data_IF_461656566403
#
_entry.id   IF_461656566403
#
_cell.length_a   1.000
_cell.length_b   1.000
_cell.length_c   1.000
_cell.angle_alpha   90.00
_cell.angle_beta   90.00
_cell.angle_gamma   90.00
#
_symmetry.space_group_name_H-M   'P 1'
#
loop_
_entity.id
_entity.type
_entity.pdbx_description
1 polymer ?
#
# COMPACT_ATOMS: atom_id res chain seq x y z
N UNK A 1 43.52 -23.32 2.93
CA UNK A 1 42.49 -23.33 4.03
C UNK A 1 41.37 -23.06 4.26
N UNK A 2 39.82 -22.67 4.04
CA UNK A 2 39.41 -22.02 4.67
C UNK A 2 39.05 -21.89 6.37
N UNK A 3 39.03 -20.76 7.00
CA UNK A 3 38.88 -20.56 8.30
C UNK A 3 37.38 -20.97 8.76
N UNK A 4 37.16 -21.55 9.60
CA UNK A 4 35.64 -21.67 10.13
C UNK A 4 35.23 -20.47 10.55
N UNK A 5 35.51 -19.36 10.74
CA UNK A 5 35.30 -18.19 11.11
C UNK A 5 35.10 -17.17 9.82
N UNK A 6 35.63 -17.46 8.42
CA UNK A 6 35.58 -17.36 7.17
C UNK A 6 34.37 -17.55 7.03
N UNK A 7 34.09 -18.96 7.26
CA UNK A 7 32.97 -19.74 6.73
C UNK A 7 31.61 -19.11 7.13
N UNK A 8 32.07 -18.73 8.37
CA UNK A 8 30.66 -17.93 9.21
C UNK A 8 30.54 -16.62 8.68
N UNK A 9 31.33 -15.93 8.17
CA UNK A 9 31.58 -14.50 7.61
C UNK A 9 30.79 -14.62 6.65
N UNK A 10 31.39 -15.62 5.63
CA UNK A 10 30.62 -15.98 4.58
C UNK A 10 29.19 -16.56 4.28
N UNK A 11 29.13 -17.49 5.03
CA UNK A 11 27.41 -17.29 5.45
C UNK A 11 26.50 -16.40 5.64
N UNK A 12 27.00 -15.32 7.29
CA UNK A 12 26.21 -14.04 7.55
C UNK A 12 26.10 -13.03 6.17
N UNK A 13 27.29 -12.92 5.50
CA UNK A 13 27.08 -12.27 4.00
C UNK A 13 26.22 -12.88 2.89
N UNK A 14 26.19 -14.16 2.86
CA UNK A 14 25.25 -15.00 1.87
C UNK A 14 23.42 -14.57 2.54
N UNK A 15 23.68 -14.78 3.94
CA UNK A 15 22.12 -14.73 3.98
C UNK A 15 21.72 -13.00 3.80
N UNK A 16 22.50 -12.39 4.37
CA UNK A 16 22.06 -10.54 3.94
C UNK A 16 22.05 -10.68 2.33
N UNK A 17 22.53 -11.08 1.49
CA UNK A 17 22.64 -11.13 -0.16
C UNK A 17 21.43 -11.79 -0.52
N UNK A 18 20.70 -12.48 0.12
CA UNK A 18 19.61 -12.78 -0.68
C UNK A 18 17.82 -12.74 0.00
N UNK A 19 18.40 -11.27 0.38
CA UNK A 19 17.11 -10.51 0.43
C UNK A 19 16.51 -9.92 -1.11
N UNK A 20 15.24 -10.59 -1.53
CA UNK A 20 14.70 -10.34 -2.43
C UNK A 20 14.38 -8.36 -2.68
N UNK A 21 14.75 -7.79 -3.65
CA UNK A 21 14.66 -6.65 -3.64
C UNK A 21 12.91 -6.13 -3.84
N UNK A 22 12.21 -7.34 -3.58
CA UNK A 22 10.82 -6.64 -3.23
C UNK A 22 10.53 -5.23 -2.60
N UNK A 23 9.98 -3.82 -2.89
CA UNK A 23 9.52 -3.44 -2.26
C UNK A 23 8.58 -3.67 -1.15
N UNK A 24 9.26 -3.57 0.51
CA UNK A 24 8.47 -3.62 1.07
C UNK A 24 7.18 -2.52 1.23
N UNK A 25 6.31 -2.96 0.90
CA UNK A 25 5.24 -1.67 1.46
C UNK A 25 4.90 -1.22 2.98
N UNK A 26 6.01 -0.87 3.29
CA UNK A 26 5.71 0.05 4.85
C UNK A 26 4.64 1.04 4.77
N UNK A 27 3.33 0.73 4.94
CA UNK A 27 2.02 1.34 5.28
C UNK A 27 2.45 1.59 6.86
N UNK A 28 2.21 2.92 6.75
CA UNK A 28 1.96 3.43 8.31
C UNK A 28 0.94 3.82 8.72
N UNK A 29 0.21 3.96 9.99
CA UNK A 29 -1.11 4.42 10.28
C UNK A 29 -1.30 5.57 9.96
N UNK A 30 -0.27 6.48 9.82
CA UNK A 30 -0.03 7.83 9.21
C UNK A 30 -0.88 7.44 7.94
N UNK A 31 -0.21 6.68 7.11
CA UNK A 31 -0.17 7.13 5.69
C UNK A 31 -1.50 6.29 5.20
N UNK A 32 -2.24 5.43 5.93
CA UNK A 32 -3.47 4.83 6.04
C UNK A 32 -4.94 6.04 6.36
N UNK A 33 -4.09 6.64 6.96
CA UNK A 33 -5.14 7.80 8.04
C UNK A 33 -5.38 9.32 6.89
N UNK A 34 -4.50 9.21 6.18
CA UNK A 34 -4.46 9.97 4.60
C UNK A 34 -4.88 9.33 3.54
N UNK A 35 -5.53 8.62 3.71
CA UNK A 35 -6.08 7.94 2.19
C UNK A 35 -4.37 7.33 1.49
N UNK A 36 -3.72 7.17 1.64
CA UNK A 36 -2.50 7.34 0.70
C UNK A 36 -1.61 8.45 0.14
N UNK A 37 -1.98 9.75 1.06
CA UNK A 37 -1.79 10.96 0.63
C UNK A 37 -0.65 11.18 1.31
N UNK A 38 0.59 10.55 1.85
CA UNK A 38 1.75 10.62 2.58
C UNK A 38 3.01 10.49 1.94
N UNK A 39 3.37 10.99 0.65
CA UNK A 39 4.35 10.46 0.16
C UNK A 39 5.25 12.19 0.70
N UNK A 40 4.93 13.07 0.43
CA UNK A 40 5.17 14.80 1.09
C UNK A 40 5.73 14.85 2.28
N UNK A 41 4.78 13.92 3.52
CA UNK A 41 4.41 14.17 5.13
C UNK A 41 5.43 12.72 5.29
N UNK A 42 5.60 11.87 5.12
CA UNK A 42 7.05 10.83 5.39
C UNK A 42 7.84 11.35 5.98
N UNK A 43 8.29 10.43 6.80
CA UNK A 43 10.08 10.96 7.83
C UNK A 43 10.23 9.71 8.75
N UNK A 44 11.80 10.38 8.98
CA UNK A 44 12.30 9.04 9.63
C UNK A 44 11.80 7.79 8.78
N UNK A 45 12.01 6.31 9.21
CA UNK A 45 12.06 5.14 8.97
C UNK A 45 10.86 4.72 8.07
N UNK A 46 9.69 5.20 8.24
CA UNK A 46 8.63 5.46 7.13
C UNK A 46 8.57 6.07 5.85
N UNK A 47 10.03 6.85 5.94
CA UNK A 47 10.32 7.66 4.50
C UNK A 47 10.89 6.33 3.78
N UNK A 48 11.12 5.26 3.99
CA UNK A 48 11.58 4.42 2.70
C UNK A 48 10.66 3.80 2.05
N UNK A 49 9.40 3.61 2.81
CA UNK A 49 8.08 3.08 2.31
C UNK A 49 7.49 4.05 1.08
N UNK A 50 7.47 5.36 1.26
CA UNK A 50 6.74 5.89 0.65
C UNK A 50 7.46 6.97 -0.25
N UNK A 51 8.66 7.33 -0.03
CA UNK A 51 9.41 8.81 -0.44
C UNK A 51 10.82 8.66 -0.02
N UNK A 52 11.66 7.29 -0.45
CA UNK A 52 12.93 7.74 0.13
C UNK A 52 14.13 8.98 0.29
N UNK A 53 13.60 9.96 -0.54
CA UNK A 53 14.17 11.24 -0.60
C UNK A 53 13.79 11.90 0.38
N UNK A 54 12.60 11.76 1.46
CA UNK A 54 12.08 12.28 2.55
C UNK A 54 13.25 11.82 3.92
N UNK A 55 13.88 10.70 3.64
CA UNK A 55 15.26 10.55 4.56
C UNK A 55 16.13 11.80 4.37
N UNK A 56 16.45 12.59 3.66
CA UNK A 56 17.30 13.82 3.26
C UNK A 56 16.95 15.03 4.76
N UNK A 57 15.38 14.96 5.24
CA UNK A 57 14.63 16.07 5.85
C UNK A 57 15.50 15.47 7.50
N UNK A 58 16.66 15.38 7.93
CA UNK A 58 17.48 14.99 9.01
C UNK A 58 17.07 16.06 10.15
N UNK A 59 16.55 16.97 10.11
CA UNK A 59 16.52 17.98 11.37
C UNK A 59 15.26 18.29 11.88
N UNK A 60 14.50 17.58 10.89
CA UNK A 60 12.51 17.33 11.25
C UNK A 60 12.70 15.82 12.50
N UNK A 61 13.15 14.70 11.61
CA UNK A 61 13.36 13.76 12.68
C UNK A 61 15.07 12.90 12.46
N UNK A 62 15.65 13.68 13.35
CA UNK A 62 17.05 12.83 13.39
C UNK A 62 17.19 11.53 13.91
N UNK A 63 16.71 10.49 14.79
CA UNK A 63 16.25 9.56 14.90
C UNK A 63 14.58 8.79 14.76
N UNK A 64 14.32 7.99 14.42
CA UNK A 64 13.14 7.39 15.00
C UNK A 64 12.82 5.78 14.72
N UNK A 65 12.32 5.27 15.61
CA UNK A 65 12.01 3.86 15.77
C UNK A 65 10.50 3.02 15.64
N UNK A 66 10.42 2.19 15.36
CA UNK A 66 9.24 1.12 15.20
C UNK A 66 9.40 0.09 16.40
N UNK A 67 8.66 0.38 17.50
CA UNK A 67 8.24 -1.39 18.36
C UNK A 67 7.55 -2.26 17.88
N UNK A 68 6.70 -1.69 17.35
CA UNK A 68 5.93 -2.67 16.47
C UNK A 68 5.01 -2.32 15.26
N UNK A 69 4.58 -2.58 14.03
CA UNK A 69 3.89 -2.17 13.25
C UNK A 69 3.18 -3.45 12.68
N UNK A 70 1.77 -3.58 12.60
CA UNK A 70 1.37 -4.44 12.13
C UNK A 70 0.06 -3.87 11.11
N UNK A 71 -0.33 -4.02 9.74
CA UNK A 71 -0.74 -3.51 9.07
C UNK A 71 -1.50 -4.47 8.05
N UNK A 72 -3.15 -4.89 8.15
CA UNK A 72 -4.24 -5.68 7.32
C UNK A 72 -4.21 -4.89 5.88
N UNK A 73 -4.27 -5.91 4.79
CA UNK A 73 -4.51 -5.02 3.35
C UNK A 73 -5.85 -6.17 3.23
N UNK A 74 -6.52 -4.75 2.47
CA UNK A 74 -7.72 -5.65 1.58
C UNK A 74 -7.67 -4.76 -0.15
N UNK A 75 -7.86 -5.39 -0.87
CA UNK A 75 -7.92 -5.20 -2.36
C UNK A 75 -8.88 -5.73 -2.94
N UNK A 76 -9.97 -5.18 -3.77
CA UNK A 76 -10.76 -5.48 -4.63
C UNK A 76 -10.71 -5.45 -5.96
N UNK A 77 -11.25 -5.35 -6.95
CA UNK A 77 -11.50 -5.05 -8.81
C UNK A 77 -12.26 -4.49 -8.72
N UNK A 78 -13.28 -3.79 -8.11
CA UNK A 78 -14.96 -3.32 -8.52
C UNK A 78 -15.13 -2.76 -7.49
N UNK A 79 -14.90 -2.41 -6.34
CA UNK A 79 -15.67 -1.38 -5.32
C UNK A 79 -14.54 0.00 -5.62
N UNK A 80 -14.78 1.15 -6.45
CA UNK A 80 -13.86 2.45 -6.75
C UNK A 80 -14.73 3.31 -6.49
N UNK A 81 -13.93 4.40 -5.74
CA UNK A 81 -14.53 5.73 -5.66
C UNK A 81 -15.66 6.47 -6.88
N UNK A 82 -15.17 6.07 -7.89
CA UNK A 82 -15.72 6.21 -9.33
C UNK A 82 -17.03 5.59 -9.27
N UNK A 83 -17.19 4.23 -9.37
CA UNK A 83 -18.23 3.40 -9.32
C UNK A 83 -18.95 4.01 -8.31
N UNK A 84 -18.50 4.17 -6.58
CA UNK A 84 -19.45 4.74 -5.61
C UNK A 84 -19.88 5.50 -5.98
N UNK A 85 -18.98 7.07 -6.65
CA UNK A 85 -19.68 8.20 -6.59
C UNK A 85 -21.07 7.85 -7.62
N UNK A 86 -20.56 7.47 -8.66
CA UNK A 86 -21.62 7.19 -9.64
C UNK A 86 -22.71 6.44 -9.63
N UNK A 87 -22.88 5.68 -9.24
CA UNK A 87 -23.90 4.84 -8.49
C UNK A 87 -24.86 5.18 -7.07
N UNK A 88 -24.07 5.62 -6.33
CA UNK A 88 -24.80 6.11 -4.96
C UNK A 88 -24.54 7.67 -4.14
N UNK A 89 -23.95 8.68 -4.82
CA UNK A 89 -23.53 9.83 -4.79
C UNK A 89 -24.70 10.50 -6.07
N UNK A 90 -24.89 10.19 -6.54
CA UNK A 90 -25.39 10.87 -7.85
C UNK A 90 -24.69 10.78 -9.20
N UNK A 91 -25.23 11.87 -10.62
CA UNK A 91 -24.31 11.91 -11.34
C UNK A 91 -23.16 12.33 -11.55
N UNK A 92 -21.74 12.15 -11.66
CA UNK A 92 -20.97 12.79 -11.71
C UNK A 92 -20.70 13.83 -12.68
N UNK A 93 -21.52 13.80 -13.89
CA UNK A 93 -22.04 15.44 -14.57
C UNK A 93 -22.97 16.09 -14.01
N UNK A 94 -23.43 15.49 -13.22
CA UNK A 94 -24.91 16.17 -12.26
C UNK A 94 -25.08 15.84 -11.19
N UNK A 95 -24.28 16.88 -9.90
CA UNK A 95 -24.23 16.28 -8.60
C UNK A 95 -26.04 16.60 -8.14
N UNK A 96 -26.00 15.58 -7.04
CA UNK A 96 -27.19 15.28 -6.47
C UNK A 96 -28.51 14.71 -7.27
N UNK A 97 -28.21 14.56 -8.48
CA UNK A 97 -29.71 13.56 -9.50
C UNK A 97 -28.92 12.24 -9.47
N UNK A 98 -30.04 11.59 -9.52
CA UNK A 98 -29.72 10.06 -9.42
C UNK A 98 -29.31 9.71 -10.97
N UNK A 99 -28.25 9.23 -11.27
CA UNK A 99 -27.50 8.49 -12.73
C UNK A 99 -28.45 8.67 -13.73
N UNK A 100 -28.54 9.19 -14.53
CA UNK A 100 -29.23 9.22 -15.73
C UNK A 100 -28.70 8.12 -17.03
N UNK A 101 -29.70 7.19 -17.10
CA UNK A 101 -29.70 5.99 -17.40
C UNK A 101 -29.63 6.12 -19.07
N UNK A 102 -30.57 6.98 -19.76
CA UNK A 102 -31.02 7.48 -20.53
C UNK A 102 -29.24 8.33 -21.53
N UNK A 103 -28.83 9.08 -20.61
CA UNK A 103 -27.82 9.63 -21.53
C UNK A 103 -26.43 8.87 -20.94
N UNK A 104 -26.37 8.35 -20.18
CA UNK A 104 -25.57 7.02 -20.23
C UNK A 104 -25.46 5.65 -21.64
N UNK A 105 -26.49 5.14 -21.13
CA UNK A 105 -26.91 4.06 -22.39
C UNK A 105 -28.01 4.36 -23.42
N UNK A 106 -28.43 5.14 -24.29
CA UNK A 106 -29.32 6.07 -25.31
C UNK A 106 -29.78 4.95 -26.24
N UNK A 107 -31.01 5.18 -25.65
CA UNK A 107 -32.71 4.07 -26.58
C UNK A 107 -32.00 2.71 -26.20
N UNK A 108 -31.89 2.63 -25.04
CA UNK A 108 -31.32 1.03 -24.61
C UNK A 108 -32.26 1.06 -23.12
N UNK A 109 -33.09 0.25 -23.02
CA UNK A 109 -33.78 -0.39 -21.86
C UNK A 109 -33.08 -1.02 -20.64
N UNK A 110 -32.07 0.12 -20.46
CA UNK A 110 -31.21 -0.83 -19.16
C UNK A 110 -31.93 -0.52 -17.80
N UNK A 111 -31.56 -1.60 -16.92
CA UNK A 111 -32.05 -0.80 -15.37
C UNK A 111 -30.58 -0.66 -14.93
N UNK A 112 -30.97 0.26 -13.46
CA UNK A 112 -29.54 0.25 -12.74
C UNK A 112 -28.74 -0.80 -12.57
N UNK A 113 -29.56 -1.82 -11.96
CA UNK A 113 -28.92 -3.27 -12.15
C UNK A 113 -28.28 -4.09 -13.15
N UNK A 114 -28.75 -3.92 -14.10
CA UNK A 114 -28.01 -4.38 -15.80
C UNK A 114 -26.63 -3.78 -15.93
N UNK A 115 -26.75 -2.77 -15.62
CA UNK A 115 -25.54 -1.30 -15.65
C UNK A 115 -24.62 -1.98 -14.56
N UNK A 116 -25.08 -1.95 -13.41
CA UNK A 116 -23.34 -2.32 -12.33
C UNK A 116 -23.32 -3.64 -12.80
N UNK A 117 -23.91 -4.76 -13.23
CA UNK A 117 -23.87 -5.90 -13.32
C UNK A 117 -22.46 -5.85 -14.38
N UNK A 118 -22.94 -4.97 -15.91
CA UNK A 118 -21.31 -4.54 -16.55
C UNK A 118 -20.34 -4.07 -16.18
N UNK A 119 -19.91 -3.58 -14.83
CA UNK A 119 -19.28 -3.17 -14.11
C UNK A 119 -17.94 -4.45 -13.74
N UNK A 120 -19.04 -5.86 -13.84
CA UNK A 120 -18.25 -6.57 -12.87
C UNK A 120 -17.19 -7.45 -13.79
N UNK A 121 -16.21 -6.97 -13.38
CA UNK A 121 -14.89 -7.59 -14.78
C UNK A 121 -15.21 -9.07 -14.70
N UNK A 122 -14.52 -9.22 -16.11
CA UNK A 122 -14.72 -10.81 -16.64
C UNK A 122 -14.11 -12.13 -15.98
N UNK A 123 -12.91 -11.49 -15.06
CA UNK A 123 -12.50 -12.39 -14.19
C UNK A 123 -13.43 -12.74 -13.23
N UNK A 124 -14.36 -12.31 -12.85
CA UNK A 124 -15.29 -11.97 -11.54
C UNK A 124 -14.97 -11.04 -10.23
N UNK A 125 -15.17 -11.12 -9.42
CA UNK A 125 -15.18 -10.29 -8.25
C UNK A 125 -13.86 -10.68 -7.77
N UNK A 126 -12.93 -10.52 -7.61
CA UNK A 126 -11.36 -10.60 -6.79
C UNK A 126 -11.14 -9.45 -5.41
N UNK A 127 -11.29 -10.56 -4.44
CA UNK A 127 -10.37 -9.85 -3.01
C UNK A 127 -9.51 -10.53 -2.45
N UNK A 128 -8.50 -9.67 -2.72
CA UNK A 128 -6.82 -9.82 -2.60
C UNK A 128 -7.33 -9.49 -0.54
N UNK A 129 -6.64 -10.21 -0.23
CA UNK A 129 -6.23 -9.81 1.09
C UNK A 129 -4.66 -10.05 1.44
N UNK A 130 -4.15 -9.52 3.01
CA UNK A 130 -2.81 -9.76 3.33
C UNK A 130 -2.44 -8.83 5.01
N UNK A 131 -1.40 -9.53 4.95
CA UNK A 131 -1.07 -8.63 6.48
C UNK A 131 1.01 -8.26 6.08
N UNK A 132 1.30 -7.17 6.82
CA UNK A 132 3.00 -7.22 7.07
C UNK A 132 3.25 -6.71 8.22
N UNK A 133 3.66 -7.47 9.00
CA UNK A 133 4.23 -6.97 10.14
C UNK A 133 5.78 -6.95 10.30
N UNK A 134 6.20 -5.96 10.86
CA UNK A 134 7.14 -5.37 10.93
C UNK A 134 8.05 -6.03 12.45
N UNK A 135 9.20 -6.78 11.91
CA UNK A 135 10.07 -7.29 13.74
C UNK A 135 9.86 -6.19 14.24
N UNK A 136 10.11 -6.01 15.46
CA UNK A 136 9.90 -5.16 16.60
C UNK A 136 11.56 -4.72 16.93
N UNK A 137 11.52 -3.68 17.56
CA UNK A 137 12.85 -2.83 17.38
C UNK A 137 13.90 -2.77 15.95
N UNK A 138 13.53 -3.57 14.74
CA UNK A 138 14.56 -3.55 13.91
C UNK A 138 13.80 -2.85 12.87
N UNK A 139 13.42 -1.75 13.06
CA UNK A 139 12.46 -0.70 12.45
C UNK A 139 13.39 0.42 12.54
N UNK A 140 14.25 1.40 11.67
CA UNK A 140 15.03 2.46 12.46
C UNK A 140 15.39 3.55 11.69
N UNK A 141 15.38 4.68 11.73
CA UNK A 141 16.36 5.42 11.16
C UNK A 141 17.09 6.64 11.82
N UNK A 142 18.35 7.15 11.29
CA UNK A 142 19.19 7.96 11.78
C UNK A 142 19.82 8.79 10.88
N UNK A 143 19.90 10.02 11.16
CA UNK A 143 20.15 11.24 9.82
C UNK A 143 19.06 10.64 8.53
N UNK A 144 20.48 10.54 7.46
CA UNK A 144 19.67 10.08 6.51
C UNK A 144 20.06 8.13 6.19
N UNK A 145 19.93 8.06 7.02
CA UNK A 145 20.37 6.16 6.94
C UNK A 145 18.91 5.66 7.42
N UNK A 146 18.18 4.93 7.30
CA UNK A 146 17.27 3.40 7.83
C UNK A 146 17.25 2.38 7.66
N UNK A 147 16.85 1.67 8.35
CA UNK A 147 16.41 -0.36 8.23
C UNK A 147 15.12 -0.39 8.41
N UNK A 148 14.61 -1.13 7.53
CA UNK A 148 13.60 -1.32 7.91
C UNK A 148 12.89 -3.27 7.54
N UNK A 149 12.56 -3.98 8.33
CA UNK A 149 12.26 -5.19 7.88
C UNK A 149 10.70 -5.50 8.78
N UNK A 150 10.51 -6.56 8.38
CA UNK A 150 9.06 -7.33 8.25
C UNK A 150 8.54 -8.72 7.80
N UNK A 151 7.93 -9.34 7.93
CA UNK A 151 7.27 -10.05 7.42
C UNK A 151 5.64 -9.63 6.32
N UNK A 152 5.72 -10.02 5.27
CA UNK A 152 4.29 -9.99 4.35
C UNK A 152 3.61 -11.04 3.68
N UNK A 153 2.29 -11.31 4.22
CA UNK A 153 1.54 -12.55 3.36
C UNK A 153 0.31 -12.01 2.99
N UNK A 154 -0.32 -12.80 2.13
CA UNK A 154 -0.60 -12.38 1.19
C UNK A 154 -1.98 -13.77 0.91
N UNK A 155 -2.92 -13.51 1.21
CA UNK A 155 -4.31 -14.57 0.96
C UNK A 155 -5.52 -14.21 -0.11
#
# INVERSE_FOLDING_TARGET
MVNNSTIKVLLALTVISIGSLVAQPLIDARGVGLCGTYTIASRGYNAVGYNPANLGFVEEVPFSMSLLNTNFLIRNNFITLSLYNQFFTGDPDTPGEPLDLEQRVPGQNYTYKTLLKGYIPSRGLVFDMGSNTSFPGLNFSWGNYAITSGIQVFW
#
